data_IF_560553397948
#
_entry.id   IF_560553397948
#
_cell.length_a   1.000
_cell.length_b   1.000
_cell.length_c   1.000
_cell.angle_alpha   90.00
_cell.angle_beta   90.00
_cell.angle_gamma   90.00
#
_symmetry.space_group_name_H-M   'P 1'
#
loop_
_entity.id
_entity.type
_entity.pdbx_description
1 polymer ?
#
# COMPACT_ATOMS: atom_id res chain seq x y z
N UNK A 1 -21.55 -51.00 25.58
CA UNK A 1 -22.27 -49.50 24.05
C UNK A 1 -21.92 -48.92 24.66
N UNK A 2 -21.30 -47.52 25.08
CA UNK A 2 -21.60 -46.43 25.94
C UNK A 2 -20.61 -45.15 24.84
N UNK A 3 -21.10 -44.41 24.06
CA UNK A 3 -20.80 -43.40 23.79
C UNK A 3 -20.30 -42.37 24.72
N UNK A 4 -19.55 -42.07 24.88
CA UNK A 4 -18.92 -40.79 25.72
C UNK A 4 -19.25 -39.26 24.61
N UNK A 5 -19.81 -38.50 25.50
CA UNK A 5 -20.56 -37.27 24.85
C UNK A 5 -19.76 -36.64 24.74
N UNK A 6 -19.09 -35.37 23.54
CA UNK A 6 -18.10 -34.74 23.20
C UNK A 6 -18.50 -33.49 23.94
N UNK A 7 -17.54 -33.10 24.50
CA UNK A 7 -17.34 -31.97 25.31
C UNK A 7 -17.75 -30.60 24.87
N UNK A 8 -18.78 -29.74 25.86
CA UNK A 8 -18.57 -28.46 25.40
C UNK A 8 -17.30 -27.97 25.00
N UNK A 9 -16.89 -27.58 23.67
CA UNK A 9 -16.12 -26.70 23.54
C UNK A 9 -16.58 -24.92 23.90
N UNK A 10 -16.50 -24.52 24.63
CA UNK A 10 -16.01 -22.95 24.80
C UNK A 10 -14.90 -23.21 24.05
N UNK A 11 -14.81 -21.58 23.11
CA UNK A 11 -14.47 -20.62 23.07
C UNK A 11 -14.33 -19.20 22.45
N UNK A 12 -14.80 -18.52 23.19
CA UNK A 12 -14.19 -17.17 22.17
C UNK A 12 -13.26 -16.48 21.77
N UNK A 13 -12.06 -17.33 21.35
CA UNK A 13 -10.97 -17.27 20.77
C UNK A 13 -11.07 -16.31 19.50
N UNK A 14 -11.26 -15.53 19.46
CA UNK A 14 -11.23 -14.13 18.48
C UNK A 14 -9.34 -14.68 18.08
N UNK A 15 -9.30 -15.16 17.01
CA UNK A 15 -7.85 -14.95 16.58
C UNK A 15 -7.96 -13.62 15.61
N UNK A 16 -7.01 -12.95 16.78
CA UNK A 16 -6.52 -11.74 16.54
C UNK A 16 -5.31 -11.87 15.64
N UNK A 17 -5.70 -11.83 14.25
CA UNK A 17 -4.76 -11.83 13.78
C UNK A 17 -2.94 -10.59 14.20
N UNK A 18 -2.57 -11.53 14.61
CA UNK A 18 -1.26 -10.62 14.97
C UNK A 18 -0.12 -10.01 13.40
N UNK A 19 -0.88 -8.75 13.51
CA UNK A 19 0.00 -8.24 12.13
C UNK A 19 1.42 -8.63 11.56
N UNK A 20 1.11 -9.70 10.99
CA UNK A 20 2.50 -10.03 11.04
C UNK A 20 3.08 -9.83 9.96
N UNK A 21 5.23 -9.21 10.86
CA UNK A 21 6.26 -8.68 10.69
C UNK A 21 6.11 -9.50 9.20
N UNK A 22 6.12 -10.62 8.55
CA UNK A 22 6.25 -11.41 7.42
C UNK A 22 5.73 -10.91 6.46
N UNK A 23 3.99 -10.19 6.52
CA UNK A 23 3.68 -9.83 5.46
C UNK A 23 4.64 -8.32 5.32
N UNK A 24 4.41 -7.87 6.17
CA UNK A 24 5.82 -6.40 6.16
C UNK A 24 6.70 -7.08 4.65
N UNK A 25 7.34 -8.11 5.55
CA UNK A 25 8.60 -8.55 5.03
C UNK A 25 8.43 -8.85 3.63
N UNK A 26 7.94 -9.58 3.19
CA UNK A 26 6.75 -9.75 1.68
C UNK A 26 6.64 -8.72 1.05
N UNK A 27 6.06 -7.34 1.25
CA UNK A 27 6.33 -6.02 0.64
C UNK A 27 7.31 -5.76 0.59
N UNK A 28 8.17 -5.26 1.72
CA UNK A 28 9.44 -4.98 1.05
C UNK A 28 10.52 -5.74 0.81
N UNK A 29 10.40 -6.73 0.37
CA UNK A 29 10.69 -7.77 -0.96
C UNK A 29 10.33 -7.06 -2.18
N UNK A 30 9.10 -7.49 -2.28
CA UNK A 30 8.10 -6.81 -3.58
C UNK A 30 8.34 -5.29 -3.92
N UNK A 31 8.57 -4.31 -3.33
CA UNK A 31 9.06 -3.05 -3.11
C UNK A 31 10.58 -2.92 -3.44
N UNK A 32 10.95 -3.50 -3.11
CA UNK A 32 12.74 -3.67 -3.77
C UNK A 32 12.93 -4.38 -5.14
N UNK A 33 12.20 -5.19 -5.28
CA UNK A 33 12.08 -6.17 -6.56
C UNK A 33 11.50 -4.97 -7.71
N UNK A 34 10.57 -3.84 -7.29
CA UNK A 34 9.71 -3.16 -8.47
C UNK A 34 10.90 -1.72 -8.60
N UNK A 35 11.29 -1.34 -7.72
CA UNK A 35 12.34 -0.19 -7.68
C UNK A 35 13.62 0.25 -8.64
N UNK A 36 13.77 -0.76 -9.86
CA UNK A 36 14.54 -1.14 -10.87
C UNK A 36 13.54 -0.43 -11.92
N UNK A 37 12.51 -1.22 -12.19
CA UNK A 37 11.55 -1.12 -13.69
C UNK A 37 10.96 0.29 -12.98
N UNK A 38 10.69 1.13 -12.42
CA UNK A 38 10.44 2.36 -12.23
C UNK A 38 11.11 3.45 -12.05
N UNK A 39 12.72 3.47 -12.08
CA UNK A 39 13.78 4.58 -12.45
C UNK A 39 13.90 5.35 -11.31
N UNK A 40 14.19 6.10 -10.94
CA UNK A 40 14.59 7.39 -10.35
C UNK A 40 13.68 8.26 -10.24
N UNK A 41 12.96 8.74 -9.12
CA UNK A 41 11.96 9.46 -9.17
C UNK A 41 11.86 10.85 -10.11
N UNK A 42 11.18 10.27 -10.90
CA UNK A 42 11.28 11.88 -11.85
C UNK A 42 9.45 12.34 -12.03
N UNK A 43 9.16 13.47 -12.47
CA UNK A 43 8.01 13.38 -12.74
C UNK A 43 7.43 12.73 -13.67
N UNK A 44 5.73 12.35 -12.97
CA UNK A 44 5.34 11.43 -13.49
C UNK A 44 5.16 9.92 -12.82
N UNK A 45 6.30 9.45 -12.28
CA UNK A 45 6.36 8.53 -11.45
C UNK A 45 4.68 8.11 -10.68
N UNK A 46 4.25 8.91 -9.51
CA UNK A 46 3.35 8.83 -9.00
C UNK A 46 2.35 8.65 -9.82
N UNK A 47 1.91 9.22 -11.38
CA UNK A 47 1.03 8.97 -12.17
C UNK A 47 0.79 7.55 -12.66
N UNK A 48 2.14 6.54 -13.00
CA UNK A 48 2.23 5.40 -13.12
C UNK A 48 1.85 4.28 -11.88
N UNK A 49 2.60 4.71 -10.82
CA UNK A 49 1.81 4.41 -9.76
C UNK A 49 0.30 4.32 -9.79
N UNK A 50 -0.15 5.22 -9.40
CA UNK A 50 -1.69 5.73 -9.58
C UNK A 50 -2.60 4.81 -10.90
N UNK A 51 -2.03 4.36 -11.82
CA UNK A 51 -2.22 3.30 -13.17
C UNK A 51 -1.98 2.33 -12.68
N UNK A 52 -1.02 1.64 -12.06
CA UNK A 52 -0.65 0.20 -11.67
C UNK A 52 -1.57 0.09 -10.91
N UNK A 53 -2.21 0.80 -9.81
CA UNK A 53 -3.26 0.17 -8.33
C UNK A 53 -4.30 0.19 -9.32
N UNK A 54 -4.82 0.79 -10.18
CA UNK A 54 -6.47 0.94 -10.83
C UNK A 54 -5.81 -0.47 -11.55
N UNK A 55 -5.23 -0.92 -11.90
CA UNK A 55 -5.38 -2.11 -12.64
C UNK A 55 -5.21 -3.13 -11.62
N UNK A 56 -4.44 -3.01 -10.29
CA UNK A 56 -4.72 -4.24 -9.46
C UNK A 56 -6.28 -3.87 -8.87
N UNK A 57 -6.87 -2.78 -8.66
CA UNK A 57 -8.15 -3.01 -8.18
C UNK A 57 -8.94 -3.64 -9.05
N UNK A 58 -8.81 -3.47 -10.49
CA UNK A 58 -9.56 -4.23 -11.34
C UNK A 58 -9.41 -5.61 -11.23
N UNK A 59 -8.63 -6.33 -11.35
CA UNK A 59 -8.22 -7.44 -11.54
C UNK A 59 -8.70 -8.52 -10.01
N UNK A 60 -9.20 -7.76 -8.91
CA UNK A 60 -9.52 -7.73 -7.67
C UNK A 60 -10.98 -8.40 -7.73
N UNK A 61 -11.49 -7.73 -8.48
CA UNK A 61 -12.99 -7.13 -9.03
C UNK A 61 -13.29 -8.27 -10.00
N UNK A 62 -12.30 -8.63 -11.05
CA UNK A 62 -12.47 -9.94 -11.84
C UNK A 62 -12.59 -11.13 -11.24
N UNK A 63 -11.67 -11.32 -10.19
CA UNK A 63 -11.67 -12.31 -9.46
C UNK A 63 -10.03 -12.92 -10.04
N UNK A 64 -8.92 -11.94 -11.27
CA UNK A 64 -7.72 -12.71 -11.75
C UNK A 64 -6.86 -11.93 -11.75
N UNK A 65 -5.16 -12.70 -11.24
CA UNK A 65 -4.71 -11.65 -10.95
C UNK A 65 -3.74 -10.76 -10.17
N UNK A 66 -5.08 -11.01 -9.09
CA UNK A 66 -4.78 -9.67 -8.08
C UNK A 66 -4.06 -10.56 -7.39
N UNK A 67 -2.85 -9.56 -6.50
CA UNK A 67 -1.90 -9.81 -5.76
C UNK A 67 -1.55 -9.03 -4.56
N UNK A 68 -2.38 -9.34 -3.63
CA UNK A 68 -2.25 -8.46 -2.15
C UNK A 68 -1.29 -7.80 -1.85
N UNK A 69 0.24 -8.60 -1.93
CA UNK A 69 1.43 -8.48 -1.69
C UNK A 69 1.76 -6.86 -2.77
N UNK A 70 1.53 -7.20 -3.72
CA UNK A 70 1.75 -6.24 -5.00
C UNK A 70 1.01 -4.82 -4.59
N UNK A 71 0.01 -5.25 -4.13
CA UNK A 71 -1.04 -3.98 -3.85
C UNK A 71 -0.41 -3.21 -2.91
N UNK A 72 0.27 -3.66 -1.98
CA UNK A 72 0.71 -3.01 -0.71
C UNK A 72 2.33 -2.78 -1.09
N UNK A 73 2.71 -3.23 -1.90
CA UNK A 73 3.86 -2.51 -2.37
C UNK A 73 4.07 -1.30 -3.18
N UNK A 74 2.96 -1.57 -4.01
CA UNK A 74 2.38 -0.56 -4.60
C UNK A 74 2.20 0.53 -4.33
N UNK A 75 1.22 0.38 -3.10
CA UNK A 75 1.19 1.50 -2.03
C UNK A 75 2.20 2.40 -1.26
N UNK A 76 3.01 0.98 -0.80
CA UNK A 76 3.94 2.03 0.16
C UNK A 76 5.11 3.00 -1.26
N UNK A 77 5.11 2.50 -2.05
CA UNK A 77 6.00 3.33 -3.02
C UNK A 77 5.35 3.97 -3.83
N UNK A 78 4.04 4.41 -3.57
CA UNK A 78 3.31 5.87 -4.00
C UNK A 78 3.42 6.60 -2.79
N UNK A 79 3.25 6.14 -1.46
CA UNK A 79 3.87 6.77 -0.30
C UNK A 79 5.04 7.44 -0.01
N UNK A 80 5.96 7.09 -1.06
CA UNK A 80 7.39 6.89 -0.78
C UNK A 80 7.66 8.27 -1.55
N UNK A 81 7.03 7.90 -3.14
CA UNK A 81 6.97 9.02 -4.03
C UNK A 81 6.33 10.50 -3.52
N UNK A 82 5.27 10.40 -2.81
CA UNK A 82 4.66 11.45 -2.22
C UNK A 82 5.35 12.39 -1.36
N UNK A 83 6.36 11.67 -0.60
CA UNK A 83 6.61 11.88 0.59
C UNK A 83 8.44 12.48 0.27
N UNK A 84 8.54 11.86 -0.77
CA UNK A 84 10.17 12.88 -2.01
C UNK A 84 9.69 13.66 -2.35
N UNK A 85 8.35 13.84 -2.79
CA UNK A 85 8.37 15.31 -3.63
C UNK A 85 8.57 16.53 -2.80
N UNK A 86 9.45 17.31 -3.06
CA UNK A 86 9.50 18.57 -1.95
C UNK A 86 8.47 19.12 -2.42
N UNK A 87 7.80 19.33 -0.60
CA UNK A 87 6.59 20.36 -1.05
C UNK A 87 6.58 21.52 -1.49
N UNK A 88 6.31 21.78 -2.88
CA UNK A 88 5.72 22.68 -3.16
C UNK A 88 4.96 23.64 -2.37
N UNK A 89 5.92 24.49 -1.89
CA UNK A 89 5.75 25.47 -0.34
C UNK A 89 4.73 26.32 -2.00
N UNK A 90 3.43 26.75 -1.20
CA UNK A 90 2.61 28.10 -1.44
C UNK A 90 3.22 29.12 -1.30
N UNK A 91 4.59 29.24 -2.00
CA UNK A 91 4.58 30.74 -1.82
C UNK A 91 3.59 31.65 -2.45
N UNK A 92 2.63 31.58 -1.39
CA UNK A 92 1.79 32.98 -1.45
C UNK A 92 2.73 34.11 -2.14
N UNK A 93 2.79 33.90 -3.63
CA UNK A 93 3.05 35.51 -4.27
C UNK A 93 2.29 36.14 -3.69
N UNK A 94 2.47 37.64 -2.22
CA UNK A 94 2.15 38.29 -1.87
C UNK A 94 3.03 39.30 -3.15
N UNK A 95 2.36 39.35 -4.19
CA UNK A 95 2.19 40.64 -5.16
C UNK A 95 1.88 41.88 -4.47
N UNK A 96 3.27 42.15 -3.96
CA UNK A 96 3.68 44.03 -4.03
C UNK A 96 2.65 45.21 -3.63
N UNK A 97 2.54 45.33 -2.53
CA UNK A 97 1.83 46.70 -1.88
C UNK A 97 2.90 47.46 -1.26
N UNK A 98 3.95 48.09 -2.12
CA UNK A 98 4.10 49.62 -1.81
C UNK A 98 4.59 50.33 -2.53
N UNK A 99 4.31 51.31 -3.48
CA UNK A 99 4.70 52.55 -1.66
C UNK A 99 3.44 52.94 -1.73
N UNK A 100 3.09 54.25 -0.81
CA UNK A 100 2.42 55.33 -0.54
C UNK A 100 2.81 56.35 0.88
#
# INVERSE_FOLDING_TARGET
MRCPSPARHRPGHRIRATRSEERDDIINGRVAALRPFLGRPQEGQGAILRRLLRAERRAAGSGMGYDAARHGALRRLLAEAEAAAPLASPLRNEKGRHPG
#
